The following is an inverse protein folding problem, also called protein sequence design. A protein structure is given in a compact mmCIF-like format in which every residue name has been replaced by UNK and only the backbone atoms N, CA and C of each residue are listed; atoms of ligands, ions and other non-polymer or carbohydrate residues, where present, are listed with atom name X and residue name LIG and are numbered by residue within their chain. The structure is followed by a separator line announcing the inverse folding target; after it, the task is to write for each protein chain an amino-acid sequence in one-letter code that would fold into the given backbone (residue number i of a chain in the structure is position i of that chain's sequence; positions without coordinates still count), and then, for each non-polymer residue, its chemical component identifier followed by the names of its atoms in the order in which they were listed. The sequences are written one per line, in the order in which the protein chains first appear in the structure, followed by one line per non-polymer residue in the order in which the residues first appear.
data_IF_871290002100
#
_entry.id   IF_871290002100
#
_cell.length_a   1.000
_cell.length_b   1.000
_cell.length_c   1.000
_cell.angle_alpha   90.00
_cell.angle_beta   90.00
_cell.angle_gamma   90.00
#
_symmetry.space_group_name_H-M   'P 1'
#
loop_
_entity.id
_entity.type
_entity.pdbx_description
1 polymer ?
#
# COMPACT_ATOMS: atom_id res chain seq x y z
N UNK A 1 3.18 -21.62 3.40
CA UNK A 1 3.99 -21.12 3.40
C UNK A 1 5.49 -21.76 3.93
N UNK A 2 6.04 -22.57 3.68
CA UNK A 2 7.48 -22.81 4.21
C UNK A 2 8.75 -21.69 4.60
N UNK A 3 9.06 -21.90 5.05
CA UNK A 3 10.63 -21.04 5.84
C UNK A 3 11.40 -21.43 5.09
N UNK A 4 12.14 -21.34 3.76
CA UNK A 4 13.52 -22.22 3.50
C UNK A 4 14.33 -22.19 4.82
N UNK A 5 15.56 -23.15 4.63
CA UNK A 5 16.37 -23.18 5.32
C UNK A 5 17.43 -22.36 4.45
N UNK A 6 18.29 -21.73 4.49
CA UNK A 6 19.81 -21.21 3.37
C UNK A 6 20.39 -21.62 4.11
N UNK A 7 21.46 -21.72 5.08
CA UNK A 7 22.27 -22.80 5.95
C UNK A 7 21.90 -23.44 6.57
N UNK A 8 22.91 -24.67 7.14
CA UNK A 8 22.84 -25.26 7.82
C UNK A 8 21.63 -26.87 7.89
N UNK A 9 21.01 -27.05 8.83
CA UNK A 9 19.72 -28.12 9.41
C UNK A 9 18.89 -27.29 9.77
N UNK A 10 17.33 -28.35 9.73
CA UNK A 10 16.63 -28.61 10.15
C UNK A 10 16.52 -28.95 11.64
N UNK A 11 15.58 -28.57 12.46
CA UNK A 11 15.36 -29.66 13.91
C UNK A 11 14.92 -30.95 13.64
N UNK A 12 15.65 -32.18 14.28
CA UNK A 12 14.88 -33.20 14.34
C UNK A 12 13.76 -33.85 15.47
N UNK A 13 13.14 -34.47 15.37
CA UNK A 13 11.67 -34.89 16.17
C UNK A 13 12.71 -35.01 17.64
N UNK A 14 13.79 -35.79 17.45
CA UNK A 14 14.24 -36.45 18.89
C UNK A 14 14.64 -35.07 19.66
N UNK A 15 15.36 -34.02 18.87
CA UNK A 15 15.71 -33.09 19.19
C UNK A 15 14.66 -32.33 20.25
N UNK A 16 13.39 -32.41 19.12
CA UNK A 16 12.28 -31.57 19.86
C UNK A 16 11.75 -32.34 21.11
N UNK A 17 11.50 -33.50 21.50
CA UNK A 17 11.21 -34.25 22.48
C UNK A 17 12.25 -34.21 23.51
N UNK A 18 13.92 -33.97 23.35
CA UNK A 18 14.44 -34.09 24.06
C UNK A 18 14.55 -32.63 24.58
N UNK A 19 14.12 -31.23 24.51
CA UNK A 19 13.94 -29.95 24.54
C UNK A 19 15.61 -29.56 24.18
N UNK A 20 16.12 -30.14 23.19
CA UNK A 20 17.58 -29.78 22.88
C UNK A 20 18.25 -28.54 23.03
N UNK A 21 18.77 -27.94 23.90
CA UNK A 21 19.33 -26.67 23.54
C UNK A 21 19.92 -26.25 21.77
N UNK A 22 19.37 -25.92 21.20
CA UNK A 22 19.89 -25.85 19.66
C UNK A 22 18.21 -24.54 18.58
N UNK A 23 19.32 -23.89 18.52
CA UNK A 23 18.25 -22.98 17.69
C UNK A 23 18.43 -22.49 16.13
N UNK A 24 17.47 -22.13 15.44
CA UNK A 24 17.13 -21.62 14.00
C UNK A 24 17.36 -20.22 14.08
N UNK A 25 18.21 -19.13 13.41
CA UNK A 25 17.91 -18.12 13.43
C UNK A 25 17.49 -17.35 12.05
N UNK A 26 16.98 -16.53 11.76
CA UNK A 26 16.57 -15.68 10.47
C UNK A 26 17.72 -14.94 10.00
N UNK A 27 17.80 -14.96 8.79
CA UNK A 27 19.40 -14.39 7.91
C UNK A 27 19.55 -13.03 8.56
N UNK A 28 18.70 -12.08 8.91
CA UNK A 28 18.53 -10.85 9.73
C UNK A 28 19.64 -10.63 11.28
N UNK A 29 18.74 -12.05 11.86
CA UNK A 29 18.96 -12.20 13.07
C UNK A 29 21.24 -12.43 13.39
N UNK A 30 21.03 -13.38 12.02
CA UNK A 30 22.50 -13.63 12.19
C UNK A 30 23.05 -13.00 11.71
N UNK A 31 22.96 -11.52 10.80
CA UNK A 31 23.86 -10.49 10.20
C UNK A 31 23.70 -9.42 11.21
N UNK A 32 23.02 -9.42 12.04
CA UNK A 32 22.73 -8.50 13.12
C UNK A 32 23.87 -8.88 14.31
N UNK A 33 23.87 -10.19 14.46
CA UNK A 33 24.32 -10.45 16.04
C UNK A 33 25.85 -11.51 15.03
N UNK A 34 25.95 -11.93 14.25
CA UNK A 34 27.26 -12.14 14.03
C UNK A 34 28.16 -11.29 12.66
N UNK A 35 27.79 -10.30 11.89
CA UNK A 35 28.11 -9.92 10.96
C UNK A 35 28.37 -10.71 9.80
N UNK A 36 29.72 -10.56 9.25
CA UNK A 36 30.36 -11.34 8.75
C UNK A 36 30.91 -12.30 8.96
N UNK A 37 30.88 -13.31 9.94
CA UNK A 37 31.22 -14.48 10.90
C UNK A 37 30.11 -15.76 10.32
N UNK A 38 30.82 -16.82 10.26
CA UNK A 38 29.55 -17.61 10.15
C UNK A 38 29.15 -18.32 11.88
N UNK A 39 27.04 -17.74 11.88
CA UNK A 39 26.82 -18.20 13.29
C UNK A 39 26.43 -19.76 13.31
N UNK A 40 26.83 -20.49 12.17
CA UNK A 40 26.61 -21.93 12.42
C UNK A 40 27.55 -22.79 13.75
N UNK A 41 26.99 -23.30 14.28
CA UNK A 41 28.26 -24.13 15.78
C UNK A 41 28.53 -23.08 16.76
N UNK A 42 28.07 -21.92 16.54
CA UNK A 42 28.47 -21.34 17.86
C UNK A 42 26.81 -21.32 18.68
N UNK A 43 27.34 -20.90 20.02
CA UNK A 43 26.85 -20.67 21.19
C UNK A 43 26.41 -19.33 21.04
N UNK A 44 24.76 -19.06 21.31
CA UNK A 44 24.25 -18.17 21.45
C UNK A 44 23.74 -18.24 23.39
N UNK A 45 23.86 -16.91 24.39
CA UNK A 45 23.40 -16.69 25.32
C UNK A 45 22.17 -16.46 25.04
N UNK A 46 21.11 -16.90 25.31
CA UNK A 46 19.46 -16.70 25.45
C UNK A 46 19.15 -16.08 26.50
N UNK A 47 19.41 -14.21 26.55
CA UNK A 47 18.38 -13.89 27.89
C UNK A 47 17.28 -14.17 27.79
N UNK A 48 16.73 -14.60 28.72
CA UNK A 48 15.35 -14.77 28.71
C UNK A 48 14.84 -16.02 30.12
N UNK A 49 13.32 -16.53 30.00
CA UNK A 49 12.94 -17.76 30.72
C UNK A 49 12.10 -18.69 30.52
N UNK A 50 13.27 -19.58 30.25
CA UNK A 50 14.83 -20.12 30.92
C UNK A 50 15.40 -19.40 30.25
N UNK A 51 16.59 -19.17 30.87
CA UNK A 51 18.01 -19.05 30.56
C UNK A 51 18.34 -19.90 30.32
N UNK A 52 19.26 -19.77 28.77
CA UNK A 52 19.61 -20.97 28.42
C UNK A 52 20.65 -20.77 27.40
N UNK A 53 21.71 -21.14 26.96
CA UNK A 53 22.49 -21.43 25.96
C UNK A 53 22.73 -22.12 24.67
N UNK A 54 22.32 -21.76 24.00
CA UNK A 54 21.62 -22.52 22.57
C UNK A 54 22.44 -22.50 21.93
N UNK A 55 22.90 -23.41 20.96
CA UNK A 55 23.93 -23.94 19.67
C UNK A 55 23.02 -23.38 18.25
N UNK A 56 23.51 -22.61 17.81
CA UNK A 56 22.76 -22.14 15.92
C UNK A 56 22.79 -23.45 15.26
N UNK A 57 22.26 -24.10 14.87
CA UNK A 57 22.09 -25.05 13.90
C UNK A 57 21.79 -24.71 12.51
N UNK A 58 20.98 -23.55 12.47
CA UNK A 58 20.57 -22.97 11.05
C UNK A 58 20.37 -21.60 10.36
N UNK A 59 19.79 -20.96 9.35
CA UNK A 59 19.63 -20.01 9.10
C UNK A 59 18.54 -20.41 8.68
N UNK A 60 17.02 -19.48 9.02
CA UNK A 60 15.95 -19.39 8.35
C UNK A 60 16.16 -18.08 7.10
N UNK A 61 15.11 -18.43 6.19
CA UNK A 61 14.50 -17.30 5.13
C UNK A 61 14.40 -16.06 6.59
N UNK A 62 14.09 -14.69 6.29
CA UNK A 62 13.31 -13.52 6.62
C UNK A 62 11.73 -13.83 6.36
N UNK A 63 10.98 -13.55 7.82
CA UNK A 63 9.56 -13.46 7.35
C UNK A 63 9.01 -12.12 8.22
N UNK A 64 7.89 -11.86 8.19
CA UNK A 64 7.44 -10.69 8.57
C UNK A 64 6.02 -11.64 9.28
N UNK A 65 6.68 -11.11 10.43
CA UNK A 65 5.52 -12.07 11.76
C UNK A 65 4.78 -10.99 12.48
N UNK A 66 5.41 -10.02 13.02
CA UNK A 66 4.72 -9.24 14.11
C UNK A 66 3.93 -7.74 13.39
N UNK A 67 4.40 -6.93 12.87
CA UNK A 67 3.89 -5.78 12.26
C UNK A 67 4.39 -5.31 10.87
N UNK A 68 3.47 -5.52 9.85
CA UNK A 68 3.83 -4.93 8.83
C UNK A 68 4.17 -3.45 8.69
N UNK A 69 4.22 -2.76 9.60
CA UNK A 69 4.49 -1.53 9.89
C UNK A 69 5.40 -1.22 10.77
N UNK A 70 6.52 -2.61 11.19
CA UNK A 70 8.04 -2.45 11.45
C UNK A 70 8.71 -2.82 10.55
N UNK A 71 7.94 -3.57 9.31
CA UNK A 71 9.03 -3.83 8.93
C UNK A 71 9.51 -5.43 8.71
N UNK A 72 10.41 -5.86 8.15
CA UNK A 72 11.44 -7.36 8.43
C UNK A 72 11.11 -7.31 9.73
N UNK A 73 11.47 -8.39 10.55
CA UNK A 73 11.25 -8.58 12.26
C UNK A 73 12.44 -8.16 12.76
N UNK A 74 12.40 -7.70 13.92
CA UNK A 74 13.96 -7.16 14.47
C UNK A 74 14.23 -9.20 14.85
N UNK A 75 15.56 -9.38 14.71
CA UNK A 75 16.08 -10.80 14.66
C UNK A 75 15.01 -12.03 15.01
N UNK A 76 14.35 -13.11 14.25
CA UNK A 76 13.98 -13.70 14.81
C UNK A 76 14.71 -15.15 14.91
N UNK A 77 14.14 -15.99 16.64
CA UNK A 77 15.18 -16.87 16.51
C UNK A 77 14.03 -18.08 16.71
N UNK A 78 14.39 -18.85 15.79
CA UNK A 78 13.37 -20.01 16.25
C UNK A 78 13.89 -21.16 17.54
N UNK A 79 13.16 -21.42 18.31
CA UNK A 79 13.62 -23.09 19.18
C UNK A 79 12.61 -24.12 18.90
N UNK A 80 13.26 -25.55 19.62
CA UNK A 80 11.89 -26.12 19.49
C UNK A 80 11.19 -26.45 20.38
N UNK A 81 9.66 -26.92 19.30
CA UNK A 81 8.61 -26.65 20.49
C UNK A 81 8.79 -28.53 20.95
N UNK A 82 8.75 -27.58 22.53
CA UNK A 82 9.06 -29.23 23.53
C UNK A 82 7.42 -29.07 23.72
N UNK A 83 6.90 -29.69 24.97
CA UNK A 83 5.58 -30.57 25.85
C UNK A 83 5.37 -28.97 26.76
N UNK A 84 6.43 -28.53 27.46
CA UNK A 84 6.71 -27.24 28.13
C UNK A 84 6.34 -25.68 27.32
N UNK A 85 5.84 -26.35 25.94
CA UNK A 85 5.84 -24.75 24.97
C UNK A 85 4.46 -24.11 24.97
N UNK A 86 4.31 -23.16 25.98
CA UNK A 86 2.28 -22.65 25.97
C UNK A 86 2.59 -21.90 24.78
N UNK A 87 1.86 -21.72 24.07
CA UNK A 87 1.63 -20.97 22.81
C UNK A 87 0.56 -21.65 21.64
N UNK A 88 0.29 -20.56 20.88
CA UNK A 88 -0.40 -21.19 19.34
C UNK A 88 -0.17 -22.08 18.73
N UNK A 89 -1.12 -23.11 18.11
CA UNK A 89 -0.58 -24.22 17.52
C UNK A 89 -1.42 -23.96 15.80
N UNK A 90 -0.12 -23.95 15.10
CA UNK A 90 -0.53 -24.26 13.75
C UNK A 90 -0.55 -24.76 12.86
N UNK A 91 -1.92 -25.10 12.86
CA UNK A 91 -2.28 -26.39 11.61
C UNK A 91 -2.56 -26.53 10.20
N UNK A 92 -1.66 -26.69 9.22
CA UNK A 92 -1.65 -26.38 7.68
C UNK A 92 -3.05 -27.57 7.68
N UNK A 93 -4.12 -27.33 6.78
CA UNK A 93 -4.97 -27.73 6.48
C UNK A 93 -4.79 -28.24 4.78
N UNK A 94 -4.94 -29.12 4.42
CA UNK A 94 -5.35 -29.94 2.63
C UNK A 94 -7.08 -29.54 2.60
N UNK A 95 -7.82 -28.57 1.87
CA UNK A 95 -8.83 -28.29 1.32
C UNK A 95 -9.45 -26.83 1.77
N UNK A 96 -11.11 -27.67 1.91
CA UNK A 96 -12.05 -25.92 2.54
C UNK A 96 -11.29 -26.19 4.16
N UNK A 97 -10.95 -24.35 4.59
CA UNK A 97 -10.06 -24.14 5.72
C UNK A 97 -11.34 -24.09 6.64
N UNK A 98 -12.81 -23.47 6.02
CA UNK A 98 -13.84 -23.30 7.38
C UNK A 98 -14.47 -24.60 7.17
N UNK A 99 -14.48 -25.25 6.38
CA UNK A 99 -14.97 -26.66 7.40
C UNK A 99 -14.07 -27.59 7.91
N UNK A 100 -13.30 -27.36 7.59
CA UNK A 100 -11.62 -28.10 8.74
C UNK A 100 -11.83 -27.59 10.00
N UNK A 101 -11.76 -26.24 10.16
CA UNK A 101 -11.65 -25.48 11.24
C UNK A 101 -12.95 -25.71 12.33
N UNK A 102 -14.23 -25.87 11.84
CA UNK A 102 -15.42 -26.42 12.15
C UNK A 102 -15.23 -27.68 13.21
N UNK A 103 -15.12 -28.42 12.18
CA UNK A 103 -14.80 -30.20 12.30
C UNK A 103 -13.94 -29.71 14.01
N UNK A 104 -12.38 -29.35 13.56
CA UNK A 104 -11.26 -29.51 14.36
C UNK A 104 -12.20 -28.57 15.64
N UNK A 105 -12.74 -27.68 16.33
CA UNK A 105 -13.33 -26.90 17.04
C UNK A 105 -14.27 -27.87 17.52
N UNK A 106 -15.50 -28.41 16.81
CA UNK A 106 -16.07 -29.51 17.55
C UNK A 106 -15.49 -30.62 18.15
N UNK A 107 -14.67 -31.29 17.68
CA UNK A 107 -13.85 -32.03 18.32
C UNK A 107 -13.00 -31.81 19.68
N UNK A 108 -12.32 -30.80 19.28
CA UNK A 108 -11.72 -30.05 20.58
C UNK A 108 -12.37 -29.45 21.84
N UNK A 109 -13.68 -28.94 21.50
CA UNK A 109 -14.46 -28.63 22.91
C UNK A 109 -14.88 -30.02 23.66
N UNK A 110 -14.63 -31.12 22.98
CA UNK A 110 -15.14 -32.29 23.31
C UNK A 110 -13.85 -33.34 24.71
N UNK A 111 -13.15 -32.46 24.27
CA UNK A 111 -11.62 -32.84 24.72
C UNK A 111 -10.93 -32.01 25.73
N UNK A 112 -10.92 -30.34 25.85
CA UNK A 112 -10.51 -29.40 26.51
C UNK A 112 -12.00 -28.45 26.64
N UNK A 113 -13.32 -28.71 27.29
CA UNK A 113 -13.82 -27.19 27.34
C UNK A 113 -13.33 -26.31 28.22
N UNK A 114 -13.31 -25.23 27.09
CA UNK A 114 -12.62 -24.06 27.92
C UNK A 114 -10.91 -23.86 27.73
N UNK A 115 -10.30 -24.94 27.03
CA UNK A 115 -8.92 -24.38 27.11
C UNK A 115 -8.68 -23.89 25.67
N UNK A 116 -8.87 -23.78 24.72
CA UNK A 116 -8.56 -22.93 23.59
C UNK A 116 -9.83 -21.88 23.20
N UNK A 117 -8.83 -20.63 23.10
CA UNK A 117 -9.58 -19.31 23.22
C UNK A 117 -10.33 -19.14 21.91
N UNK A 118 -9.67 -19.43 21.05
CA UNK A 118 -10.20 -19.23 19.74
C UNK A 118 -9.44 -19.77 18.56
N UNK A 119 -9.70 -20.24 17.62
CA UNK A 119 -9.46 -20.93 16.51
C UNK A 119 -9.68 -19.73 14.89
N UNK A 120 -8.38 -19.50 14.37
CA UNK A 120 -8.76 -18.56 13.86
C UNK A 120 -8.33 -19.07 12.46
N UNK A 121 -8.46 -18.86 11.08
CA UNK A 121 -7.89 -18.99 9.93
C UNK A 121 -6.43 -17.93 9.51
N UNK A 122 -5.76 -18.29 8.97
CA UNK A 122 -4.21 -17.18 9.33
C UNK A 122 -5.32 -16.05 8.10
N UNK A 123 -5.34 -16.53 7.37
CA UNK A 123 -6.02 -15.33 6.01
C UNK A 123 -6.92 -14.32 7.26
N UNK A 124 -7.67 -14.77 8.17
CA UNK A 124 -8.42 -13.95 9.12
C UNK A 124 -7.21 -12.93 9.87
N UNK A 125 -6.59 -13.81 10.48
CA UNK A 125 -5.30 -12.97 11.23
C UNK A 125 -4.69 -11.81 10.22
N UNK A 126 -4.12 -12.65 9.11
CA UNK A 126 -4.22 -11.27 8.19
C UNK A 126 -5.21 -10.21 7.66
N UNK A 127 -6.22 -10.44 7.64
CA UNK A 127 -7.38 -9.51 7.31
C UNK A 127 -7.23 -8.48 8.28
N UNK A 128 -6.96 -8.94 9.54
CA UNK A 128 -7.09 -7.81 10.76
C UNK A 128 -5.52 -7.04 11.15
N UNK A 129 -4.64 -7.54 10.36
CA UNK A 129 -3.04 -6.56 10.68
C UNK A 129 -3.60 -5.78 9.12
N UNK A 130 -4.06 -6.03 8.17
CA UNK A 130 -4.39 -5.15 6.88
C UNK A 130 -5.45 -4.13 7.29
N UNK A 131 -6.32 -4.46 8.48
CA UNK A 131 -7.56 -3.21 8.55
C UNK A 131 -7.16 -1.76 8.43
N UNK A 132 -6.07 -1.42 9.18
CA UNK A 132 -5.64 0.02 9.20
C UNK A 132 -5.40 0.83 8.00
N UNK A 133 -4.62 -0.35 6.83
CA UNK A 133 -3.90 -0.32 5.81
C UNK A 133 -5.44 -0.16 4.62
N UNK A 134 -6.33 -1.11 4.62
CA UNK A 134 -6.97 -0.78 4.06
C UNK A 134 -8.56 0.34 4.36
N UNK A 135 -8.67 0.60 6.06
CA UNK A 135 -9.01 1.98 6.16
C UNK A 135 -8.52 3.21 5.59
N UNK A 136 -6.85 3.41 5.66
CA UNK A 136 -6.64 4.21 5.31
C UNK A 136 -6.51 4.97 3.56
N UNK A 137 -6.74 3.50 3.12
CA UNK A 137 -6.54 3.62 1.68
C UNK A 137 -8.28 4.05 0.99
N UNK A 138 -9.34 3.47 1.65
CA UNK A 138 -10.57 4.56 1.74
C UNK A 138 -10.55 5.53 1.99
N UNK A 139 -9.93 5.53 2.97
CA UNK A 139 -10.00 7.32 3.32
C UNK A 139 -9.57 8.08 2.21
N UNK A 140 -8.35 7.62 1.82
CA UNK A 140 -7.82 8.48 0.51
C UNK A 140 -8.28 8.08 -0.63
N UNK A 141 -9.25 6.83 -1.07
CA UNK A 141 -9.91 7.50 -2.28
C UNK A 141 -10.70 8.06 -1.70
N UNK A 142 -11.52 8.60 -0.76
CA UNK A 142 -12.69 9.25 -0.69
C UNK A 142 -12.23 10.54 -0.14
N UNK A 143 -11.07 10.92 -0.40
CA UNK A 143 -10.35 12.52 -0.10
C UNK A 143 -9.69 12.85 -1.72
N UNK A 144 -9.22 11.89 -2.08
CA UNK A 144 -8.68 12.04 -3.73
C UNK A 144 -10.02 12.09 -4.53
N UNK A 145 -11.07 11.82 -4.02
CA UNK A 145 -12.16 11.49 -5.03
C UNK A 145 -13.03 13.11 -4.72
N UNK A 146 -13.26 14.13 -3.19
CA UNK A 146 -13.47 15.06 -3.09
C UNK A 146 -12.61 15.94 -3.61
N UNK A 147 -11.09 16.10 -4.15
CA UNK A 147 -9.72 16.83 -4.23
C UNK A 147 -10.33 16.78 -6.03
N UNK A 148 -10.74 15.30 -6.57
CA UNK A 148 -10.90 15.81 -8.13
C UNK A 148 -12.34 16.01 -8.41
N UNK A 149 -13.43 16.69 -7.61
CA UNK A 149 -14.40 16.95 -7.72
C UNK A 149 -14.25 18.62 -7.33
N UNK A 150 -13.28 19.17 -6.56
CA UNK A 150 -12.87 20.30 -6.17
C UNK A 150 -12.15 21.01 -7.51
N UNK A 151 -11.23 19.74 -8.39
CA UNK A 151 -10.23 19.98 -9.06
C UNK A 151 -11.58 20.19 -10.53
N UNK A 152 -12.30 19.75 -10.69
CA UNK A 152 -13.51 19.56 -11.98
C UNK A 152 -14.27 20.98 -12.14
N UNK A 153 -14.84 21.32 -10.96
CA UNK A 153 -15.49 22.65 -10.36
C UNK A 153 -14.56 23.71 -10.92
N UNK A 154 -13.18 23.58 -9.84
CA UNK A 154 -12.48 24.99 -10.09
C UNK A 154 -12.19 25.09 -11.68
N UNK A 155 -11.64 24.31 -12.29
CA UNK A 155 -11.23 24.45 -13.55
C UNK A 155 -12.48 24.76 -14.38
N UNK A 156 -13.42 24.33 -13.97
CA UNK A 156 -14.85 24.63 -14.75
C UNK A 156 -15.77 25.95 -14.32
N UNK A 157 -15.07 26.33 -13.55
CA UNK A 157 -15.11 27.76 -13.16
C UNK A 157 -14.24 29.02 -13.88
N UNK A 158 -13.23 28.32 -13.60
CA UNK A 158 -12.09 29.36 -14.34
C UNK A 158 -12.21 29.44 -15.92
N UNK A 159 -12.29 28.33 -16.68
CA UNK A 159 -12.54 28.18 -17.96
C UNK A 159 -14.12 29.15 -17.89
N UNK A 160 -15.08 28.83 -17.78
CA UNK A 160 -16.26 29.81 -17.98
C UNK A 160 -16.29 31.24 -17.61
N UNK A 161 -15.13 31.30 -16.50
CA UNK A 161 -15.07 33.03 -16.19
C UNK A 161 -13.86 33.79 -17.71
N UNK A 162 -13.02 32.52 -17.65
CA UNK A 162 -12.27 32.79 -19.22
C UNK A 162 -13.01 33.48 -20.25
N UNK A 163 -13.79 32.51 -20.85
CA UNK A 163 -15.19 32.69 -21.78
C UNK A 163 -15.45 33.81 -21.86
N UNK A 164 -16.66 34.10 -20.59
CA UNK A 164 -16.95 35.69 -20.55
C UNK A 164 -16.36 36.10 -20.45
N UNK A 165 -14.98 36.50 -20.15
CA UNK A 165 -14.42 37.78 -19.91
C UNK A 165 -13.58 37.61 -21.40
N UNK A 166 -13.44 37.27 -22.21
CA UNK A 166 -12.88 36.83 -23.27
C UNK A 166 -13.93 37.21 -25.05
N UNK A 167 -15.36 36.75 -24.19
CA UNK A 167 -16.55 36.65 -25.16
C UNK A 167 -16.51 37.75 -26.64
N UNK A 168 -15.90 39.16 -26.56
CA UNK A 168 -15.20 39.81 -27.38
C UNK A 168 -14.66 39.47 -28.44
N UNK A 169 -13.30 39.09 -27.89
CA UNK A 169 -12.56 38.46 -28.37
C UNK A 169 -12.95 37.08 -29.34
N UNK A 170 -13.84 36.48 -29.00
CA UNK A 170 -13.91 35.24 -29.48
C UNK A 170 -15.13 35.44 -30.72
N UNK A 171 -16.18 36.57 -30.35
CA UNK A 171 -16.98 36.54 -31.08
C UNK A 171 -16.41 37.46 -32.61
N UNK A 172 -15.32 38.45 -32.13
CA UNK A 172 -14.61 39.00 -33.56
C UNK A 172 -13.78 38.02 -34.23
N UNK A 173 -13.24 36.76 -33.72
CA UNK A 173 -12.71 35.84 -34.47
C UNK A 173 -13.33 35.08 -35.26
N UNK A 174 -14.62 34.12 -34.15
CA UNK A 174 -15.59 34.00 -35.54
C UNK A 174 -16.33 34.43 -36.42
N UNK A 175 -16.18 36.10 -36.23
CA UNK A 175 -16.79 36.61 -37.43
C UNK A 175 -15.76 36.90 -38.67
N UNK A 176 -14.47 37.04 -38.12
CA UNK A 176 -13.27 36.73 -39.19
C UNK A 176 -12.96 35.54 -39.80
N UNK A 177 -14.22 34.28 -39.24
CA UNK A 177 -14.06 33.00 -40.54
C UNK A 177 -12.81 31.79 -39.51
N UNK A 178 -13.18 32.42 -38.01
CA UNK A 178 -12.56 30.88 -37.06
C UNK A 178 -13.42 29.85 -36.84
N UNK A 179 -12.57 28.35 -36.71
CA UNK A 179 -13.51 27.44 -36.42
C UNK A 179 -13.79 26.82 -35.09
N UNK A 180 -15.46 26.74 -34.95
CA UNK A 180 -15.37 26.37 -33.47
C UNK A 180 -14.76 25.61 -32.65
N UNK A 181 -13.95 24.70 -33.65
CA UNK A 181 -12.57 23.86 -33.34
C UNK A 181 -11.78 24.45 -32.70
N UNK A 182 -11.09 25.43 -33.57
CA UNK A 182 -9.53 26.40 -33.20
C UNK A 182 -9.97 27.46 -32.23
N UNK A 183 -11.30 27.93 -31.73
CA UNK A 183 -11.55 28.95 -30.54
C UNK A 183 -11.33 27.62 -29.32
N UNK A 184 -12.11 26.51 -29.96
CA UNK A 184 -12.09 25.56 -28.88
C UNK A 184 -10.67 24.65 -27.90
N UNK A 185 -9.91 24.79 -28.82
CA UNK A 185 -8.39 24.36 -28.90
C UNK A 185 -7.29 25.43 -28.13
N UNK A 186 -7.61 26.38 -29.26
CA UNK A 186 -6.91 27.87 -27.83
C UNK A 186 -7.15 27.98 -26.82
N UNK A 187 -8.56 27.92 -26.35
CA UNK A 187 -9.24 27.57 -24.90
C UNK A 187 -9.02 26.42 -23.98
N UNK A 188 -8.37 25.33 -24.45
CA UNK A 188 -8.18 24.01 -24.29
C UNK A 188 -6.18 24.47 -23.70
N UNK A 189 -5.43 24.68 -25.15
CA UNK A 189 -4.43 24.80 -24.57
C UNK A 189 -4.16 25.97 -23.48
N UNK A 190 -5.01 27.26 -23.42
CA UNK A 190 -4.34 28.11 -22.24
C UNK A 190 -4.92 27.14 -20.80
N UNK A 191 -5.87 26.47 -20.78
CA UNK A 191 -6.57 25.59 -19.63
C UNK A 191 -5.28 24.73 -19.27
N UNK A 192 -4.36 23.98 -20.41
CA UNK A 192 -3.54 23.00 -20.54
C UNK A 192 -1.85 23.49 -19.77
N UNK A 193 -1.97 24.77 -19.85
CA UNK A 193 -0.52 25.27 -19.33
C UNK A 193 -1.29 25.72 -17.54
N UNK A 194 -2.13 26.11 -17.47
CA UNK A 194 -2.35 26.08 -15.65
C UNK A 194 -2.41 24.49 -15.03
N UNK A 195 -3.32 23.47 -15.92
CA UNK A 195 -2.94 22.25 -15.28
C UNK A 195 -2.13 21.61 -15.21
N UNK A 196 -0.66 21.76 -16.45
CA UNK A 196 0.69 21.20 -16.27
C UNK A 196 1.18 22.18 -15.12
N UNK A 197 1.22 23.26 -15.01
CA UNK A 197 2.00 23.82 -13.85
C UNK A 197 1.77 23.22 -12.54
N UNK A 198 0.19 23.11 -12.24
CA UNK A 198 -0.66 22.52 -11.17
C UNK A 198 -0.27 20.86 -10.89
N UNK A 199 -0.10 20.25 -12.09
CA UNK A 199 0.31 18.80 -11.80
C UNK A 199 1.96 18.82 -11.47
N UNK A 200 2.42 19.58 -12.06
CA UNK A 200 3.77 19.77 -11.79
C UNK A 200 4.60 20.08 -10.80
N UNK A 201 3.71 20.96 -9.91
CA UNK A 201 4.19 21.37 -8.64
C UNK A 201 3.62 20.28 -7.65
N UNK A 202 2.42 19.55 -7.71
CA UNK A 202 1.36 18.74 -6.58
C UNK A 202 2.54 17.18 -7.22
N UNK A 203 3.07 16.83 -8.29
CA UNK A 203 4.12 15.66 -8.50
C UNK A 203 4.96 15.92 -7.55
N UNK A 204 5.74 16.85 -8.07
CA UNK A 204 6.89 17.28 -7.10
C UNK A 204 7.06 17.93 -5.55
N UNK A 205 6.02 18.19 -4.61
CA UNK A 205 5.39 18.40 -3.68
C UNK A 205 5.10 16.70 -3.11
N UNK A 206 4.67 16.18 -4.09
CA UNK A 206 4.25 14.46 -3.26
C UNK A 206 5.19 13.53 -3.29
N UNK A 207 6.47 13.86 -4.70
CA UNK A 207 7.59 12.96 -4.17
C UNK A 207 8.28 13.05 -3.23
N UNK A 208 8.31 14.90 -2.79
CA UNK A 208 8.76 15.10 -1.78
C UNK A 208 8.44 14.69 -0.23
N UNK A 209 7.57 14.97 -0.33
CA UNK A 209 6.39 14.55 0.98
C UNK A 209 6.50 12.81 1.01
N UNK A 210 6.23 12.16 -0.13
CA UNK A 210 6.68 10.37 0.05
C UNK A 210 8.20 10.30 0.62
N UNK A 211 8.91 10.82 -0.09
CA UNK A 211 10.36 10.66 0.26
C UNK A 211 11.07 11.24 2.10
N UNK A 212 9.68 11.73 2.56
CA UNK A 212 10.26 12.34 3.56
C UNK A 212 9.41 11.30 4.49
N UNK A 213 8.15 10.96 4.58
CA UNK A 213 7.85 9.59 4.82
C UNK A 213 8.45 8.40 4.41
N UNK A 214 9.05 7.99 3.75
CA UNK A 214 9.65 6.82 3.99
C UNK A 214 10.89 6.95 4.35
N UNK A 215 11.61 8.16 4.76
CA UNK A 215 12.20 8.55 5.67
C UNK A 215 12.58 7.98 6.87
N UNK A 216 10.90 7.61 7.38
CA UNK A 216 10.54 7.29 8.56
C UNK A 216 10.13 5.81 8.65
N UNK A 217 10.05 5.38 7.18
CA UNK A 217 9.14 4.03 7.14
C UNK A 217 10.35 3.26 6.08
N UNK A 218 11.31 2.37 7.28
CA UNK A 218 12.22 2.01 6.65
C UNK A 218 12.38 0.83 5.59
N UNK A 219 10.96 0.00 5.49
CA UNK A 219 10.74 -1.04 4.57
C UNK A 219 9.26 -0.99 3.82
N UNK A 220 9.16 -0.27 3.66
CA UNK A 220 7.82 -0.04 2.09
C UNK A 220 8.37 0.46 1.04
N UNK A 221 7.96 -0.25 0.05
CA UNK A 221 7.73 1.05 -1.22
C UNK A 221 6.33 1.88 -1.27
N UNK A 222 7.23 3.00 -0.77
CA UNK A 222 5.90 4.29 -0.36
C UNK A 222 5.36 4.45 -1.71
N UNK A 223 6.36 4.53 -2.60
CA UNK A 223 6.11 4.82 -4.18
C UNK A 223 5.91 3.81 -5.33
N UNK A 224 4.62 3.75 -5.36
CA UNK A 224 4.40 2.44 -6.66
C UNK A 224 3.85 3.88 -7.74
N UNK A 225 4.84 3.48 -8.52
CA UNK A 225 4.83 4.43 -10.03
C UNK A 225 3.75 4.60 -10.47
N UNK A 226 3.34 3.00 -10.55
CA UNK A 226 2.09 3.15 -12.28
C UNK A 226 0.62 3.46 -11.00
N UNK A 227 0.60 3.06 -10.10
CA UNK A 227 -0.79 4.28 -9.45
C UNK A 227 -0.74 5.59 -9.16
N UNK A 228 0.69 5.83 -9.23
CA UNK A 228 1.26 7.64 -9.11
C UNK A 228 0.80 7.71 -10.89
N UNK A 229 1.21 7.26 -11.53
CA UNK A 229 1.57 8.33 -12.98
C UNK A 229 -0.33 7.80 -13.70
N UNK A 230 -1.07 6.66 -13.10
CA UNK A 230 -2.70 6.45 -13.41
C UNK A 230 -3.53 7.15 -12.46
N UNK A 231 -3.06 8.37 -11.12
CA UNK A 231 -3.63 9.22 -10.85
C UNK A 231 -3.29 10.37 -11.45
N UNK A 232 -2.41 10.82 -11.96
CA UNK A 232 -2.06 11.92 -12.38
C UNK A 232 -2.90 12.05 -13.91
N UNK A 233 -2.89 10.99 -14.86
CA UNK A 233 -3.18 10.94 -15.79
C UNK A 233 -4.95 10.88 -15.65
N UNK A 234 -5.15 10.16 -14.43
CA UNK A 234 -7.16 10.54 -13.87
C UNK A 234 -7.28 12.08 -13.94
N UNK A 235 -6.14 12.76 -13.13
CA UNK A 235 -6.35 14.22 -13.06
C UNK A 235 -6.50 14.90 -14.54
N UNK A 236 -5.09 14.70 -15.42
CA UNK A 236 -5.21 15.99 -16.38
C UNK A 236 -6.81 15.62 -17.12
N UNK A 237 -7.24 14.18 -17.67
CA UNK A 237 -8.08 14.11 -18.14
C UNK A 237 -9.37 14.34 -17.71
N UNK A 238 -9.79 14.16 -16.50
CA UNK A 238 -10.74 15.27 -15.18
C UNK A 238 -10.91 16.83 -16.18
N UNK A 239 -9.78 17.29 -15.84
CA UNK A 239 -9.26 18.92 -15.79
C UNK A 239 -10.04 18.89 -17.43
N UNK A 240 -9.52 18.47 -18.08
CA UNK A 240 -9.45 18.02 -19.99
C UNK A 240 -10.85 18.18 -19.99
N UNK A 241 -12.06 17.22 -19.57
CA UNK A 241 -13.05 16.83 -19.42
C UNK A 241 -13.69 18.38 -19.22
N UNK A 242 -14.04 18.90 -17.91
CA UNK A 242 -14.13 19.98 -17.37
C UNK A 242 -14.13 20.87 -18.22
N UNK A 243 -12.87 21.75 -18.78
CA UNK A 243 -12.77 22.26 -19.38
C UNK A 243 -13.24 22.78 -20.82
N UNK A 244 -13.69 21.11 -21.31
CA UNK A 244 -14.09 20.83 -23.31
C UNK A 244 -15.69 21.45 -22.91
N UNK A 245 -16.37 21.20 -21.78
CA UNK A 245 -17.70 21.63 -22.14
C UNK A 245 -18.26 23.08 -22.31
N UNK A 246 -17.49 23.89 -21.50
CA UNK A 246 -17.50 25.63 -20.94
C UNK A 246 -17.06 26.36 -22.29
N UNK A 247 -15.45 25.69 -23.23
CA UNK A 247 -15.34 26.17 -24.38
C UNK A 247 -15.89 25.90 -25.44
N UNK A 248 -16.87 24.54 -25.55
CA UNK A 248 -17.50 24.00 -26.34
C UNK A 248 -18.92 24.81 -27.00
N UNK A 249 -19.68 25.14 -25.77
CA UNK A 249 -20.43 26.14 -25.76
C UNK A 249 -20.25 27.57 -25.97
N UNK A 250 -19.04 27.95 -26.07
CA UNK A 250 -18.51 29.25 -26.24
C UNK A 250 -18.64 29.16 -27.53
N UNK A 251 -17.55 28.40 -28.13
CA UNK A 251 -17.53 28.13 -30.20
C UNK A 251 -18.83 28.47 -30.78
N UNK A 252 -20.14 28.11 -29.57
CA UNK A 252 -21.46 27.57 -30.36
C UNK A 252 -22.47 28.78 -30.55
N UNK A 253 -21.76 29.57 -29.18
CA UNK A 253 -23.07 30.68 -29.49
C UNK A 253 -22.71 31.41 -30.51
N UNK A 254 -23.50 32.15 -31.12
CA UNK A 254 -23.92 32.88 -32.29
C UNK A 254 -23.13 34.77 -31.99
N UNK A 255 -22.37 34.60 -33.39
CA UNK A 255 -21.26 35.91 -32.84
C UNK A 255 -22.10 36.97 -33.26
N UNK A 256 -23.63 37.66 -33.92
CA UNK A 256 -24.24 38.16 -33.41
C UNK A 256 -24.88 38.59 -32.18
N UNK A 257 -25.18 37.51 -31.29
CA UNK A 257 -25.28 37.57 -29.48
C UNK A 257 -24.21 38.14 -28.99
N UNK A 258 -23.03 37.92 -29.20
CA UNK A 258 -22.11 37.77 -28.59
C UNK A 258 -21.61 39.46 -28.57
N UNK A 259 -21.79 39.99 -29.67
CA UNK A 259 -21.35 41.69 -30.06
C UNK A 259 -22.53 42.33 -29.67
N UNK A 260 -23.82 41.87 -29.20
CA UNK A 260 -24.45 42.55 -28.46
C UNK A 260 -24.96 42.78 -26.84
N UNK A 261 -24.42 41.85 -25.96
CA UNK A 261 -24.24 42.27 -24.80
C UNK A 261 -23.18 42.56 -24.66
N UNK A 262 -24.07 44.18 -23.69
CA UNK A 262 -23.08 45.18 -22.75
C UNK A 262 -22.34 44.71 -21.58
#
# INVERSE_FOLDING_TARGET
MSIPILRGRNFTPQETVSEEPVAIVSAAAAHRLFGSENPLGQMMHLAGKPVRDVRIIGIAGDIVTCCIAYGKDPALIYLPTGSSTRGAVLVRVRGNVESERRGLDSRLAGLVPGGISDIHSLDQYRAAGLYPFRAASLIGVAVGGLALLLTVSGVYGTVSYLVTQRTKEIGVRVALGATAGGVTALILNQSLRIVATGVGLGVALAIGLSRLLASQMVFMRVFDAPAFGAGVLLVVAAALAAGYIPSRRAARVDPIQMLRCD
#
